data_IF_477081692846
#
_entry.id   IF_477081692846
#
_cell.length_a   1.000
_cell.length_b   1.000
_cell.length_c   1.000
_cell.angle_alpha   90.00
_cell.angle_beta   90.00
_cell.angle_gamma   90.00
#
_symmetry.space_group_name_H-M   'P 1'
#
loop_
_entity.id
_entity.type
_entity.pdbx_description
1 polymer ?
#
# COMPACT_ATOMS: atom_id res chain seq x y z
N UNK A 1 58.10 2.15 47.95
CA UNK A 1 56.59 2.47 47.46
C UNK A 1 55.86 1.87 46.28
N UNK A 2 55.19 1.05 45.96
CA UNK A 2 54.49 0.37 44.85
C UNK A 2 52.90 0.56 44.60
N UNK A 3 52.03 1.28 43.87
CA UNK A 3 50.71 1.47 43.72
C UNK A 3 51.01 0.89 42.84
N UNK A 4 50.07 -0.33 43.12
CA UNK A 4 49.45 -1.55 41.84
C UNK A 4 48.11 -0.53 41.67
N UNK A 5 48.13 -0.57 40.40
CA UNK A 5 47.14 0.31 39.95
C UNK A 5 45.72 -1.27 39.26
N UNK A 6 44.49 -1.48 39.75
CA UNK A 6 44.00 -2.57 39.74
C UNK A 6 42.46 -1.86 38.61
N UNK A 7 43.01 -2.52 37.21
CA UNK A 7 42.21 -1.97 36.04
C UNK A 7 40.95 -3.21 36.39
N UNK A 8 39.72 -2.44 36.25
CA UNK A 8 38.76 -3.14 36.22
C UNK A 8 37.73 -3.42 35.07
N UNK A 9 38.61 -4.28 34.16
CA UNK A 9 37.98 -4.33 32.93
C UNK A 9 35.97 -4.43 32.97
N UNK A 10 35.35 -3.58 33.14
CA UNK A 10 34.20 -3.42 32.93
C UNK A 10 33.77 -4.36 31.26
N UNK A 11 33.70 -5.27 31.44
CA UNK A 11 32.93 -5.90 30.10
C UNK A 11 31.42 -5.42 29.68
N UNK A 12 31.58 -4.61 29.05
CA UNK A 12 30.15 -4.19 28.16
C UNK A 12 29.65 -5.62 27.70
N UNK A 13 28.23 -5.62 28.53
CA UNK A 13 27.33 -6.57 27.78
C UNK A 13 26.73 -5.61 26.57
N UNK A 14 26.64 -6.39 25.39
CA UNK A 14 26.11 -5.76 24.60
C UNK A 14 24.32 -5.56 24.67
N UNK A 15 24.11 -4.24 24.56
CA UNK A 15 21.99 -4.54 24.97
C UNK A 15 22.14 -5.89 24.11
N UNK A 16 20.49 -6.17 24.35
CA UNK A 16 20.22 -7.36 23.99
C UNK A 16 19.59 -6.38 22.60
N UNK A 17 19.59 -6.96 21.47
CA UNK A 17 19.14 -6.33 19.80
C UNK A 17 17.80 -7.11 20.02
N UNK A 18 16.55 -5.75 20.48
CA UNK A 18 15.48 -6.24 20.16
C UNK A 18 15.22 -6.17 18.90
N UNK A 19 14.27 -7.45 18.59
CA UNK A 19 13.97 -7.71 17.02
C UNK A 19 13.32 -5.99 16.32
N UNK A 20 13.90 -6.24 15.38
CA UNK A 20 13.33 -4.89 14.51
C UNK A 20 12.06 -4.52 14.74
N UNK A 21 11.94 -3.34 15.78
CA UNK A 21 10.79 -2.94 15.67
C UNK A 21 10.00 -2.65 14.59
N UNK A 22 9.03 -2.84 14.38
CA UNK A 22 7.78 -2.14 13.21
C UNK A 22 8.07 -1.04 12.90
N UNK A 23 8.51 -0.95 11.42
CA UNK A 23 8.96 0.44 11.39
C UNK A 23 7.31 1.62 11.12
N UNK A 24 6.90 2.16 12.03
CA UNK A 24 5.75 3.37 12.51
C UNK A 24 5.30 3.44 11.06
N UNK A 25 3.47 3.06 11.25
CA UNK A 25 3.31 3.44 10.04
C UNK A 25 3.52 5.08 8.94
N UNK A 26 3.61 5.63 10.27
CA UNK A 26 4.43 7.06 9.20
C UNK A 26 5.41 7.00 8.39
N UNK A 27 6.55 6.03 8.83
CA UNK A 27 8.02 6.30 8.07
C UNK A 27 7.94 5.17 7.04
N UNK A 28 6.56 4.19 7.28
CA UNK A 28 6.13 2.95 5.97
C UNK A 28 5.84 3.87 5.09
N UNK A 29 4.83 5.01 5.54
CA UNK A 29 3.79 6.04 4.46
C UNK A 29 4.90 6.78 3.63
N UNK A 30 6.04 6.89 4.06
CA UNK A 30 6.99 8.26 3.57
C UNK A 30 7.12 7.51 2.12
N UNK A 31 7.73 6.55 1.75
CA UNK A 31 8.06 5.77 0.30
C UNK A 31 6.62 5.82 -0.73
N UNK A 32 6.99 6.91 -1.68
CA UNK A 32 5.86 7.12 -2.53
C UNK A 32 5.68 5.83 -3.45
N UNK A 33 4.54 5.44 -3.74
CA UNK A 33 4.04 4.66 -4.65
C UNK A 33 3.08 5.41 -6.06
N UNK A 34 3.07 6.72 -6.52
CA UNK A 34 2.09 7.00 -7.07
C UNK A 34 1.85 5.74 -8.56
N UNK A 35 0.74 6.15 -9.12
CA UNK A 35 0.38 5.21 -10.10
C UNK A 35 1.47 4.72 -11.20
N UNK A 36 1.62 3.49 -11.34
CA UNK A 36 3.00 3.28 -12.44
C UNK A 36 4.28 3.12 -12.28
N UNK A 37 4.26 3.65 -10.87
CA UNK A 37 5.66 3.84 -10.74
C UNK A 37 6.13 3.33 -9.39
N UNK A 38 5.12 2.00 -8.47
CA UNK A 38 5.10 1.56 -7.13
C UNK A 38 6.18 1.42 -6.86
N UNK A 39 7.29 0.76 -7.80
CA UNK A 39 8.53 -0.12 -7.65
C UNK A 39 9.16 -0.21 -6.19
N UNK A 40 9.46 1.27 -5.81
CA UNK A 40 10.57 1.25 -4.90
C UNK A 40 9.51 0.57 -3.66
N UNK A 41 7.95 1.33 -3.29
CA UNK A 41 7.73 1.37 -1.83
C UNK A 41 8.00 -0.46 -2.23
N UNK A 42 7.20 -1.45 -3.46
CA UNK A 42 7.45 -3.05 -3.22
C UNK A 42 8.70 -3.27 -3.38
N UNK A 43 9.80 -2.76 -3.38
CA UNK A 43 10.87 -3.03 -3.22
C UNK A 43 11.14 -2.98 -1.80
N UNK A 44 10.82 -2.15 -1.10
CA UNK A 44 11.27 -2.47 0.50
C UNK A 44 10.13 -3.36 1.09
N UNK A 45 9.20 -2.96 0.61
CA UNK A 45 8.31 -4.55 1.28
C UNK A 45 8.91 -5.99 0.86
N UNK A 46 9.12 -5.95 0.13
CA UNK A 46 9.85 -7.05 -0.56
C UNK A 46 11.92 -7.37 0.22
N UNK A 47 12.42 -5.98 0.14
CA UNK A 47 13.42 -6.36 1.67
C UNK A 47 12.81 -6.52 2.81
N UNK A 48 11.84 -6.25 3.70
CA UNK A 48 11.16 -6.57 4.56
C UNK A 48 10.91 -8.07 4.96
N UNK A 49 10.16 -8.78 4.07
CA UNK A 49 10.29 -9.89 3.74
C UNK A 49 10.83 -10.89 4.26
N UNK A 50 11.03 -12.24 5.39
CA UNK A 50 11.60 -13.23 5.45
C UNK A 50 12.07 -14.07 4.07
N UNK A 51 13.44 -14.25 3.72
CA UNK A 51 14.06 -15.38 2.98
C UNK A 51 13.29 -16.27 2.45
N UNK A 52 12.64 -16.96 3.07
CA UNK A 52 12.05 -18.47 3.13
C UNK A 52 10.94 -18.24 2.21
N UNK A 53 10.28 -16.75 2.21
CA UNK A 53 8.87 -16.83 1.23
C UNK A 53 9.26 -16.69 -0.01
N UNK A 54 8.57 -17.44 -0.71
CA UNK A 54 8.89 -16.99 -2.65
C UNK A 54 8.13 -16.32 -2.81
N UNK A 55 9.12 -14.81 -3.61
CA UNK A 55 8.32 -13.56 -4.07
C UNK A 55 8.49 -13.65 -5.49
N UNK A 56 7.29 -13.26 -6.39
CA UNK A 56 7.11 -12.80 -7.83
C UNK A 56 6.78 -11.83 -8.09
N UNK A 57 6.96 -11.24 -9.00
CA UNK A 57 6.60 -9.63 -9.83
C UNK A 57 6.09 -10.25 -10.87
N UNK A 58 4.61 -9.47 -11.24
CA UNK A 58 4.07 -9.63 -12.19
C UNK A 58 4.09 -8.58 -13.23
N UNK A 59 3.63 -8.91 -14.34
CA UNK A 59 3.92 -7.70 -15.73
C UNK A 59 3.71 -6.34 -15.16
N UNK A 60 2.84 -6.13 -14.51
CA UNK A 60 2.72 -4.48 -13.67
C UNK A 60 3.17 -4.33 -12.88
N UNK A 61 4.15 -5.27 -12.04
CA UNK A 61 4.82 -4.87 -10.73
C UNK A 61 4.55 -5.26 -9.57
N UNK A 62 3.37 -5.67 -9.54
CA UNK A 62 2.76 -6.32 -8.15
C UNK A 62 3.61 -7.40 -7.30
N UNK A 63 3.83 -7.07 -6.27
CA UNK A 63 4.76 -8.27 -5.78
C UNK A 63 3.97 -9.47 -4.82
N UNK A 64 3.86 -10.64 -5.41
CA UNK A 64 3.47 -12.14 -5.40
C UNK A 64 3.87 -12.34 -4.22
N UNK A 65 3.75 -12.83 -2.98
CA UNK A 65 4.17 -13.46 -1.81
C UNK A 65 3.09 -14.96 -1.74
N UNK A 66 4.10 -15.76 -1.79
CA UNK A 66 3.59 -17.72 -1.86
C UNK A 66 3.86 -18.23 -0.55
N UNK A 67 2.50 -18.10 0.69
CA UNK A 67 3.00 -18.88 1.76
C UNK A 67 3.32 -20.33 1.45
N UNK A 68 3.89 -21.21 2.83
CA UNK A 68 4.21 -22.54 2.62
C UNK A 68 5.21 -23.00 2.84
N UNK A 69 5.38 -24.34 2.97
CA UNK A 69 7.36 -24.93 2.63
C UNK A 69 7.70 -24.73 1.41
N UNK A 70 8.94 -24.97 1.61
CA UNK A 70 9.72 -24.79 0.10
C UNK A 70 9.60 -25.78 -1.13
N UNK A 71 8.61 -25.18 -2.09
CA UNK A 71 8.18 -25.73 -3.08
C UNK A 71 6.88 -26.13 -2.80
N UNK A 72 6.17 -25.30 -2.52
CA UNK A 72 4.61 -25.39 -2.29
C UNK A 72 4.48 -24.32 -3.44
N UNK A 73 5.14 -24.15 -4.17
CA UNK A 73 4.96 -22.96 -5.53
C UNK A 73 3.61 -23.22 -6.18
N UNK A 74 4.05 -24.71 -6.51
CA UNK A 74 2.73 -24.94 -7.60
C UNK A 74 1.53 -25.97 -7.17
N UNK A 75 0.97 -25.33 -5.78
CA UNK A 75 0.05 -25.94 -4.86
C UNK A 75 -1.54 -24.81 -6.19
N UNK A 76 -2.58 -25.25 -6.12
CA UNK A 76 -3.63 -24.35 -6.16
C UNK A 76 -3.75 -23.51 -5.13
N UNK A 77 -4.03 -21.84 -5.73
CA UNK A 77 -4.23 -20.60 -4.65
C UNK A 77 -5.29 -20.64 -4.31
N UNK A 78 -5.72 -21.43 -2.69
CA UNK A 78 -6.81 -21.43 -2.06
C UNK A 78 -7.53 -19.99 -1.91
N UNK A 79 -6.38 -19.37 -0.83
CA UNK A 79 -7.16 -18.20 -0.30
C UNK A 79 -5.74 -16.94 -0.93
N UNK A 80 -6.49 -15.70 -1.59
CA UNK A 80 -5.40 -14.59 -1.77
C UNK A 80 -5.94 -13.51 -0.63
N UNK A 81 -5.22 -12.89 0.03
CA UNK A 81 -4.90 -11.53 0.55
C UNK A 81 -4.41 -10.49 -0.06
N UNK A 82 -5.15 -9.06 -0.60
CA UNK A 82 -4.74 -8.48 -1.45
C UNK A 82 -4.98 -7.23 -1.37
N UNK A 83 -3.95 -5.84 -1.63
CA UNK A 83 -4.09 -4.55 -1.35
C UNK A 83 -3.52 -4.10 -1.93
N UNK A 84 -4.15 -2.51 -2.23
CA UNK A 84 -3.69 -1.78 -3.50
C UNK A 84 -2.69 -0.93 -2.65
N UNK A 85 -1.51 -0.85 -3.97
CA UNK A 85 -0.44 -0.15 -2.87
C UNK A 85 -0.41 1.44 -3.57
N UNK A 86 -0.78 1.54 -4.62
CA UNK A 86 -0.26 3.01 -5.31
C UNK A 86 -1.53 3.89 -4.74
N UNK A 87 -0.92 5.20 -5.06
CA UNK A 87 -1.65 6.28 -4.50
C UNK A 87 -2.11 7.65 -5.86
N UNK A 88 -2.66 8.54 -5.16
CA UNK A 88 -2.61 9.83 -6.10
C UNK A 88 -1.74 10.42 -6.43
N UNK A 89 -1.48 10.65 -7.60
CA UNK A 89 -0.08 11.28 -7.86
C UNK A 89 -0.03 12.03 -9.16
N UNK A 90 0.63 12.65 -9.54
CA UNK A 90 1.08 13.25 -10.91
C UNK A 90 2.39 12.78 -11.74
N UNK A 91 2.91 13.06 -12.84
CA UNK A 91 3.61 12.99 -13.84
C UNK A 91 3.78 14.36 -14.27
N UNK A 92 5.28 14.82 -14.55
CA UNK A 92 5.63 16.02 -15.23
C UNK A 92 5.57 16.30 -16.60
N UNK A 93 4.32 16.19 -17.18
CA UNK A 93 3.88 16.65 -18.82
C UNK A 93 4.66 17.80 -19.35
N UNK A 94 4.80 18.63 -18.67
CA UNK A 94 5.40 19.70 -19.71
C UNK A 94 6.53 20.64 -18.88
N UNK A 95 7.94 20.74 -19.36
CA UNK A 95 9.26 21.36 -18.41
C UNK A 95 8.82 23.46 -19.40
N UNK A 96 8.18 24.16 -18.62
CA UNK A 96 7.92 25.48 -19.43
C UNK A 96 9.33 26.23 -19.69
N UNK A 97 9.64 27.30 -20.38
CA UNK A 97 10.51 28.51 -20.78
C UNK A 97 10.70 28.80 -19.21
N UNK A 98 9.55 29.36 -18.27
CA UNK A 98 10.16 29.84 -17.42
C UNK A 98 10.39 29.12 -15.99
N UNK A 99 10.83 27.80 -16.18
CA UNK A 99 11.13 26.59 -15.19
C UNK A 99 9.85 26.47 -14.60
N UNK A 100 9.18 26.37 -14.54
CA UNK A 100 7.64 25.81 -13.93
C UNK A 100 7.45 24.48 -14.73
N UNK A 101 7.13 23.72 -14.20
CA UNK A 101 6.66 22.11 -14.51
C UNK A 101 5.16 21.99 -14.62
N UNK A 102 4.45 21.66 -15.91
CA UNK A 102 3.45 21.50 -16.00
C UNK A 102 3.02 19.92 -15.12
N UNK A 103 1.63 19.83 -14.92
CA UNK A 103 1.80 18.31 -14.17
C UNK A 103 0.27 17.75 -15.00
N UNK A 104 0.27 16.59 -15.23
CA UNK A 104 -0.71 15.29 -15.21
C UNK A 104 -1.14 14.52 -14.34
N UNK A 105 -2.34 14.21 -13.47
CA UNK A 105 -2.47 13.64 -12.69
C UNK A 105 -2.36 11.83 -13.04
N UNK A 106 -1.76 11.06 -12.45
CA UNK A 106 -2.20 9.56 -12.38
C UNK A 106 -3.34 8.68 -11.80
N UNK A 107 -3.78 7.65 -12.28
CA UNK A 107 -4.74 7.31 -11.98
C UNK A 107 -6.10 6.77 -12.68
N UNK A 108 -7.03 6.55 -11.75
CA UNK A 108 -8.23 6.84 -12.05
C UNK A 108 -9.16 8.07 -12.69
N UNK A 109 -9.92 8.15 -13.66
CA UNK A 109 -10.35 9.29 -14.29
C UNK A 109 -10.74 10.32 -13.56
N UNK A 110 -10.26 11.57 -14.07
CA UNK A 110 -9.90 12.66 -13.37
C UNK A 110 -10.95 12.74 -12.06
N UNK A 111 -10.31 13.20 -10.76
CA UNK A 111 -11.28 13.73 -9.75
C UNK A 111 -11.98 14.82 -9.82
N UNK A 112 -12.64 15.04 -9.45
CA UNK A 112 -13.85 16.27 -9.57
C UNK A 112 -13.05 17.19 -9.40
N UNK A 113 -13.14 18.45 -10.19
CA UNK A 113 -12.26 19.57 -10.71
C UNK A 113 -11.95 20.25 -8.92
N UNK A 114 -12.72 20.52 -7.78
CA UNK A 114 -12.50 20.93 -6.37
C UNK A 114 -11.29 20.02 -5.77
N UNK A 115 -10.98 18.56 -6.42
CA UNK A 115 -9.85 17.83 -5.92
C UNK A 115 -8.32 18.64 -5.80
N UNK A 116 -8.14 18.83 -6.62
CA UNK A 116 -7.26 19.48 -7.43
C UNK A 116 -6.59 21.11 -6.38
N UNK A 117 -7.85 21.51 -5.65
CA UNK A 117 -7.70 22.91 -5.15
C UNK A 117 -7.31 22.21 -3.25
N UNK A 118 -6.97 20.83 -3.08
CA UNK A 118 -6.91 20.41 -1.76
C UNK A 118 -5.75 20.14 -1.98
N UNK A 119 -4.88 20.53 -3.23
CA UNK A 119 -3.35 20.49 -3.53
C UNK A 119 -2.41 21.66 -3.05
N UNK A 120 -3.60 22.67 -3.55
CA UNK A 120 -2.90 23.92 -3.77
C UNK A 120 -2.05 24.38 -2.93
N UNK A 121 -0.66 24.79 -3.00
CA UNK A 121 0.27 25.52 -1.92
C UNK A 121 0.80 24.54 -1.47
N UNK A 122 0.62 23.21 -1.40
CA UNK A 122 1.22 21.95 -0.57
C UNK A 122 2.60 22.06 -1.16
N UNK A 123 3.35 21.49 -0.32
CA UNK A 123 4.61 20.55 -0.93
C UNK A 123 4.52 19.30 -1.42
N UNK A 124 5.20 19.36 -2.79
CA UNK A 124 5.32 18.17 -3.33
C UNK A 124 6.40 17.67 -3.57
N UNK A 125 7.47 16.77 -4.04
CA UNK A 125 8.25 16.31 -4.47
C UNK A 125 8.28 15.42 -5.48
N UNK A 126 9.15 15.98 -6.76
CA UNK A 126 9.47 15.33 -8.23
C UNK A 126 10.69 14.17 -7.57
N UNK A 127 9.94 13.33 -8.49
CA UNK A 127 11.12 11.44 -8.04
C UNK A 127 11.70 11.31 -8.77
N UNK A 128 13.00 11.60 -9.15
CA UNK A 128 14.16 11.78 -10.36
C UNK A 128 14.58 10.41 -10.54
N UNK A 129 15.58 9.91 -11.47
CA UNK A 129 16.51 8.75 -10.70
C UNK A 129 17.25 9.28 -10.20
N UNK A 130 18.13 10.25 -9.30
CA UNK A 130 19.52 10.38 -8.59
C UNK A 130 18.69 10.83 -7.38
N UNK A 131 16.99 10.89 -7.48
CA UNK A 131 16.57 11.41 -5.74
C UNK A 131 15.47 12.39 -6.20
N UNK A 132 15.13 12.58 -4.97
CA UNK A 132 13.69 13.10 -4.78
C UNK A 132 14.25 14.67 -4.31
N UNK A 133 13.52 15.66 -5.64
CA UNK A 133 13.68 17.61 -6.11
C UNK A 133 12.19 17.83 -5.34
N UNK A 134 12.21 18.63 -4.14
CA UNK A 134 11.31 19.53 -3.33
C UNK A 134 11.01 20.55 -4.63
N UNK A 135 9.42 20.77 -4.48
CA UNK A 135 8.80 21.49 -5.02
C UNK A 135 7.37 22.45 -4.40
N UNK A 136 6.73 23.21 -5.13
CA UNK A 136 5.04 23.29 -4.16
C UNK A 136 4.39 23.56 -5.53
N UNK A 137 2.94 22.56 -5.16
CA UNK A 137 1.78 22.47 -5.86
C UNK A 137 1.33 23.90 -6.26
N UNK A 138 1.17 24.51 -7.46
CA UNK A 138 0.56 26.29 -7.07
C UNK A 138 -0.11 25.69 -8.58
N UNK A 139 -1.83 26.99 -8.36
CA UNK A 139 -2.84 27.38 -9.79
C UNK A 139 -2.35 28.32 -10.13
N UNK A 140 -2.78 28.51 -11.45
CA UNK A 140 -2.83 30.12 -11.55
C UNK A 140 -3.63 31.30 -10.96
N UNK A 141 -3.23 32.21 -10.24
CA UNK A 141 -4.04 33.33 -9.86
C UNK A 141 -4.95 33.46 -10.33
N UNK A 142 -6.18 33.56 -9.14
CA UNK A 142 -7.52 33.44 -9.48
C UNK A 142 -7.88 34.92 -10.04
N UNK A 143 -7.03 36.05 -10.23
CA UNK A 143 -6.88 37.08 -10.16
C UNK A 143 -6.36 37.06 -12.10
N UNK A 144 -5.63 36.18 -12.03
CA UNK A 144 -5.44 36.30 -13.31
C UNK A 144 -6.09 35.63 -14.90
N UNK A 145 -6.81 34.80 -14.39
CA UNK A 145 -8.06 33.87 -14.90
C UNK A 145 -8.86 34.60 -15.23
N UNK A 146 -8.92 34.35 -16.98
CA UNK A 146 -9.83 35.16 -17.72
C UNK A 146 -10.79 34.29 -18.89
N UNK A 147 -11.58 33.69 -19.19
CA UNK A 147 -12.62 33.62 -18.06
C UNK A 147 -12.38 32.47 -16.94
N UNK A 148 -13.42 33.00 -15.39
CA UNK A 148 -13.03 31.91 -14.44
C UNK A 148 -13.72 30.63 -15.22
N UNK A 149 -12.98 29.64 -15.04
CA UNK A 149 -13.60 28.39 -15.41
C UNK A 149 -14.36 28.02 -13.71
N UNK A 150 -15.83 27.42 -13.84
CA UNK A 150 -16.64 27.30 -12.90
C UNK A 150 -15.41 25.74 -11.96
N UNK A 151 -15.00 25.63 -12.66
CA UNK A 151 -14.38 24.11 -12.11
C UNK A 151 -12.64 24.23 -12.59
N UNK A 152 -11.51 23.94 -11.58
CA UNK A 152 -10.38 23.70 -11.61
C UNK A 152 -10.30 22.32 -11.85
N UNK A 153 -9.39 22.37 -13.18
CA UNK A 153 -8.86 21.17 -13.57
C UNK A 153 -7.22 20.82 -13.46
N UNK A 154 -6.94 19.77 -13.99
CA UNK A 154 -5.40 19.76 -13.84
C UNK A 154 -4.39 20.50 -14.58
N UNK A 155 -5.11 20.94 -16.07
CA UNK A 155 -5.00 22.32 -16.48
C UNK A 155 -4.07 23.53 -16.12
N UNK A 156 -4.87 23.96 -14.73
CA UNK A 156 -4.21 25.08 -14.05
C UNK A 156 -3.40 24.83 -13.08
N UNK A 157 -3.02 23.40 -12.92
CA UNK A 157 -1.95 23.43 -11.99
C UNK A 157 -0.49 23.15 -12.08
N UNK A 158 0.10 23.65 -11.77
CA UNK A 158 1.86 23.90 -12.16
C UNK A 158 2.57 23.09 -10.84
N UNK A 159 3.42 23.33 -11.25
CA UNK A 159 4.75 23.17 -9.71
C UNK A 159 6.04 23.83 -9.93
N UNK A 160 6.21 24.35 -8.63
CA UNK A 160 7.64 25.33 -8.63
C UNK A 160 8.70 24.09 -8.13
N UNK A 161 9.74 24.27 -8.90
CA UNK A 161 11.13 23.45 -7.70
C UNK A 161 11.68 24.51 -7.51
N UNK A 162 11.82 25.72 -8.10
CA UNK A 162 12.60 26.78 -7.51
C UNK A 162 13.90 27.29 -8.93
N UNK A 163 13.50 26.62 -9.93
CA UNK A 163 14.23 26.94 -11.40
C UNK A 163 13.57 27.75 -12.17
N UNK A 164 14.30 28.75 -12.75
CA UNK A 164 13.92 29.88 -13.47
C UNK A 164 13.78 29.55 -14.96
N UNK A 165 14.31 28.15 -15.59
CA UNK A 165 14.75 27.68 -16.93
C UNK A 165 14.65 26.59 -16.99
N UNK A 166 14.26 26.01 -18.21
CA UNK A 166 14.59 24.31 -18.48
C UNK A 166 15.99 23.50 -18.04
N UNK A 167 16.90 24.57 -18.47
CA UNK A 167 18.43 24.74 -17.79
C UNK A 167 18.58 24.48 -16.29
N UNK A 168 17.93 24.98 -15.97
CA UNK A 168 17.67 24.72 -14.27
C UNK A 168 16.92 23.78 -13.69
N UNK A 169 16.23 23.50 -14.43
CA UNK A 169 15.39 22.52 -14.00
C UNK A 169 15.95 20.79 -14.69
N UNK A 170 16.72 21.21 -15.65
CA UNK A 170 17.59 19.54 -16.04
C UNK A 170 19.05 19.70 -15.14
N UNK A 171 19.25 20.99 -14.58
CA UNK A 171 20.01 20.92 -13.45
C UNK A 171 19.80 19.72 -12.16
N UNK A 172 18.60 19.82 -12.10
CA UNK A 172 17.58 19.22 -10.54
C UNK A 172 18.14 17.69 -11.04
N UNK A 173 17.76 17.15 -12.66
CA UNK A 173 17.65 15.72 -12.70
C UNK A 173 16.19 15.65 -13.53
N UNK A 174 15.53 16.57 -13.29
CA UNK A 174 14.18 16.70 -13.61
C UNK A 174 13.47 16.34 -14.84
N UNK A 175 12.81 14.98 -15.20
CA UNK A 175 12.75 14.96 -16.74
C UNK A 175 11.38 14.80 -16.73
N UNK A 176 10.33 14.91 -18.32
CA UNK A 176 9.25 14.10 -18.90
C UNK A 176 9.22 12.97 -17.95
N UNK A 177 8.04 12.81 -17.76
CA UNK A 177 7.21 11.28 -17.43
C UNK A 177 7.92 11.48 -15.24
N UNK A 178 8.81 12.28 -14.79
CA UNK A 178 8.64 11.85 -13.42
C UNK A 178 7.74 11.79 -12.55
N UNK A 179 7.71 11.04 -11.81
CA UNK A 179 6.35 11.15 -11.04
C UNK A 179 6.36 12.19 -9.81
N UNK A 180 5.26 12.63 -9.71
CA UNK A 180 5.15 14.26 -8.61
C UNK A 180 4.64 13.52 -7.49
N UNK A 181 4.66 13.49 -6.26
CA UNK A 181 3.88 13.19 -5.03
C UNK A 181 3.92 14.30 -4.43
N UNK A 182 2.57 14.55 -3.22
CA UNK A 182 2.23 15.40 -2.35
C UNK A 182 3.28 14.33 -1.09
N UNK A 183 4.19 14.97 -0.40
CA UNK A 183 4.92 14.42 0.83
C UNK A 183 4.59 14.86 2.01
N UNK A 184 3.56 14.92 2.43
CA UNK A 184 2.99 15.47 4.05
C UNK A 184 2.66 14.36 4.62
N UNK A 185 3.79 13.80 5.52
CA UNK A 185 3.38 12.35 6.50
C UNK A 185 3.17 13.10 7.88
N UNK A 186 2.04 13.25 8.32
CA UNK A 186 1.99 14.23 10.35
C UNK A 186 1.73 13.03 11.01
N UNK A 187 2.60 12.32 11.58
CA UNK A 187 1.96 11.47 12.89
C UNK A 187 1.79 12.68 14.03
N UNK A 188 0.13 12.77 14.39
CA UNK A 188 -0.17 13.61 15.40
C UNK A 188 0.55 12.99 16.84
N UNK A 189 0.84 13.58 17.70
CA UNK A 189 1.27 12.96 18.74
C UNK A 189 0.65 12.01 19.86
N UNK A 190 0.30 10.33 19.42
CA UNK A 190 -0.81 9.99 20.02
C UNK A 190 -1.93 9.69 19.25
N UNK A 191 -1.57 10.94 18.07
CA UNK A 191 -3.16 10.78 17.37
C UNK A 191 -2.93 9.87 15.96
N UNK A 192 -4.07 9.90 14.78
CA UNK A 192 -4.07 9.31 13.59
C UNK A 192 -2.66 9.85 12.73
N UNK A 193 -2.59 8.64 11.77
CA UNK A 193 -1.66 9.32 10.88
C UNK A 193 -1.99 9.70 9.66
N UNK A 194 -1.98 10.92 9.19
CA UNK A 194 -2.04 11.54 8.10
C UNK A 194 -1.51 11.74 7.06
N UNK A 195 -2.04 10.75 5.89
CA UNK A 195 -0.57 10.54 4.85
C UNK A 195 -1.95 10.70 3.16
N UNK A 196 -1.25 10.61 2.30
CA UNK A 196 -1.86 10.02 0.79
C UNK A 196 -1.85 8.22 1.00
N UNK A 197 -3.05 8.20 0.91
CA UNK A 197 -3.69 6.90 0.80
C UNK A 197 -3.10 6.01 1.80
N UNK A 198 -2.83 6.17 3.35
CA UNK A 198 -2.94 6.23 5.00
C UNK A 198 -3.44 4.76 5.11
N UNK A 199 -4.56 4.40 4.79
CA UNK A 199 -5.44 3.41 4.76
C UNK A 199 -4.47 1.68 4.18
N UNK A 200 -3.70 2.32 2.73
CA UNK A 200 -3.62 1.48 1.77
C UNK A 200 -2.17 1.29 2.47
N UNK A 201 -1.25 1.86 3.07
CA UNK A 201 -0.10 1.89 4.19
C UNK A 201 -0.54 1.16 4.82
N UNK A 202 -1.10 1.47 5.31
CA UNK A 202 -1.65 0.43 7.06
C UNK A 202 -1.98 -0.93 6.40
N UNK A 203 -3.04 -0.90 5.88
CA UNK A 203 -2.96 -1.98 5.26
C UNK A 203 -1.96 -3.47 4.07
N UNK A 204 -1.14 -2.41 3.77
CA UNK A 204 0.43 -2.99 3.23
C UNK A 204 1.22 -3.30 4.58
N UNK A 205 1.23 -2.79 5.68
CA UNK A 205 1.33 -2.83 6.60
C UNK A 205 1.48 -4.54 7.95
N UNK A 206 0.22 -3.93 7.71
CA UNK A 206 -0.32 -5.51 8.43
C UNK A 206 -0.82 -6.47 7.79
N UNK A 207 -0.19 -6.81 6.35
CA UNK A 207 -0.04 -8.08 5.38
C UNK A 207 1.49 -8.58 6.14
N UNK A 208 2.27 -7.03 5.57
CA UNK A 208 3.79 -7.46 6.04
C UNK A 208 3.95 -7.72 7.40
N UNK A 209 3.39 -7.72 8.35
CA UNK A 209 3.63 -7.91 9.96
C UNK A 209 3.13 -9.18 9.73
N UNK A 210 1.97 -9.94 9.05
CA UNK A 210 1.21 -11.20 8.98
C UNK A 210 2.16 -12.41 8.69
N UNK A 211 2.43 -12.02 7.23
CA UNK A 211 3.91 -12.14 6.74
C UNK A 211 5.12 -12.79 7.46
N UNK A 212 5.24 -11.74 8.46
CA UNK A 212 7.18 -11.70 9.10
C UNK A 212 7.15 -12.48 10.61
N UNK A 213 5.78 -11.81 11.08
CA UNK A 213 6.00 -12.26 12.53
C UNK A 213 4.80 -13.26 12.89
N UNK A 214 3.95 -13.80 12.01
CA UNK A 214 2.80 -14.86 12.09
C UNK A 214 3.48 -16.68 11.41
N UNK A 215 4.29 -16.94 12.04
CA UNK A 215 5.00 -18.27 11.38
C UNK A 215 3.74 -19.13 10.60
N UNK A 216 2.41 -19.43 11.60
CA UNK A 216 1.40 -19.98 11.17
C UNK A 216 0.77 -19.41 9.39
N UNK A 217 0.44 -17.84 9.60
CA UNK A 217 0.35 -17.36 8.27
C UNK A 217 1.43 -17.70 7.46
N UNK A 218 2.95 -17.58 7.53
CA UNK A 218 3.81 -17.63 6.54
C UNK A 218 3.99 -19.60 5.81
N UNK A 219 3.57 -20.04 6.67
CA UNK A 219 4.07 -21.64 6.62
C UNK A 219 2.34 -22.29 5.53
N UNK A 220 1.58 -21.19 5.76
CA UNK A 220 -0.19 -21.80 5.19
C UNK A 220 -0.25 -21.84 3.65
N UNK A 221 -0.05 -23.21 3.35
CA UNK A 221 0.13 -23.85 1.90
C UNK A 221 -0.99 -23.38 1.13
N UNK A 222 -0.73 -22.54 -0.03
CA UNK A 222 -2.19 -22.42 -0.64
C UNK A 222 -2.44 -21.21 -0.48
N UNK A 223 -2.05 -20.45 0.78
CA UNK A 223 -2.09 -19.10 0.84
C UNK A 223 -1.41 -18.30 0.15
N UNK A 224 -1.85 -17.06 -0.51
CA UNK A 224 -1.13 -16.39 -1.24
C UNK A 224 -0.84 -14.73 -1.17
N UNK A 225 -0.08 -13.76 -0.37
CA UNK A 225 -0.47 -12.43 -0.54
C UNK A 225 -0.31 -11.48 -1.51
N UNK A 226 -0.61 -10.50 -2.12
CA UNK A 226 -1.09 -9.76 -3.62
C UNK A 226 -0.74 -8.45 -2.70
N UNK A 227 0.36 -7.77 -3.01
CA UNK A 227 0.57 -5.92 -2.81
C UNK A 227 0.50 -5.61 -4.48
N UNK A 228 -0.52 -4.88 -4.49
CA UNK A 228 -0.77 -4.87 -6.23
C UNK A 228 -0.43 -3.23 -6.49
N UNK A 229 0.15 -3.63 -8.16
CA UNK A 229 0.69 -2.44 -7.98
C UNK A 229 -0.90 -1.58 -9.49
N UNK A 230 -1.32 -0.32 -9.73
CA UNK A 230 -1.59 -0.09 -10.38
C UNK A 230 -3.94 -0.29 -10.22
N UNK A 231 -3.70 -0.38 -8.83
CA UNK A 231 -4.95 -0.80 -8.56
C UNK A 231 -6.16 0.44 -8.62
N UNK A 232 -5.67 1.69 -8.79
CA UNK A 232 -6.72 2.39 -8.90
C UNK A 232 -7.37 2.58 -10.54
N UNK A 233 -6.18 2.31 -11.70
CA UNK A 233 -6.52 2.53 -12.57
C UNK A 233 -7.69 1.22 -12.90
N UNK A 234 -8.84 1.22 -14.40
CA UNK A 234 -9.50 0.91 -14.47
C UNK A 234 -10.99 0.10 -13.50
N UNK A 235 -11.32 -0.89 -13.52
CA UNK A 235 -12.36 -1.22 -12.92
C UNK A 235 -12.37 -2.73 -11.53
N UNK A 236 -13.50 -2.90 -11.30
CA UNK A 236 -12.61 -4.20 -10.10
C UNK A 236 -12.38 -3.85 -8.83
N UNK A 237 -11.69 -4.68 -7.82
CA UNK A 237 -12.08 -4.43 -6.60
C UNK A 237 -10.40 -3.63 -6.23
N UNK A 238 -9.46 -4.10 -6.94
CA UNK A 238 -8.17 -3.89 -7.19
C UNK A 238 -7.76 -3.39 -8.75
N UNK A 239 -9.03 -2.53 -9.68
CA UNK A 239 -8.74 -2.17 -10.75
C UNK A 239 -7.65 -2.94 -11.79
N UNK A 240 -6.85 -2.41 -12.30
CA UNK A 240 -5.93 -3.35 -13.71
C UNK A 240 -5.08 -4.17 -12.83
N UNK A 241 -4.29 -3.72 -12.17
CA UNK A 241 -3.41 -4.52 -11.34
C UNK A 241 -4.00 -6.02 -10.59
N UNK A 242 -5.36 -5.73 -9.81
CA UNK A 242 -6.15 -7.16 -9.61
C UNK A 242 -6.71 -7.94 -10.68
N UNK A 243 -6.96 -7.19 -11.70
CA UNK A 243 -6.82 -8.49 -12.28
C UNK A 243 -6.03 -9.58 -13.21
N UNK A 244 -4.90 -8.60 -13.22
CA UNK A 244 -3.80 -9.20 -13.46
C UNK A 244 -3.82 -10.34 -12.78
N UNK A 245 -3.49 -10.16 -11.60
CA UNK A 245 -3.29 -11.28 -10.48
C UNK A 245 -4.42 -12.31 -10.29
N UNK A 246 -5.25 -11.88 -10.35
CA UNK A 246 -6.63 -12.94 -10.29
C UNK A 246 -6.36 -13.98 -11.56
N UNK A 247 -5.83 -13.28 -13.25
CA UNK A 247 -6.23 -13.87 -14.14
C UNK A 247 -5.07 -14.85 -14.24
N UNK A 248 -3.73 -14.99 -13.45
CA UNK A 248 -2.48 -15.73 -13.31
C UNK A 248 -3.07 -16.16 -12.06
N UNK A 249 -3.45 -15.99 -10.97
CA UNK A 249 -3.19 -17.21 -9.40
C UNK A 249 -5.04 -17.86 -9.80
N UNK A 250 -6.18 -17.43 -9.86
CA UNK A 250 -7.21 -17.74 -10.51
C UNK A 250 -7.44 -18.68 -8.28
N UNK A 251 -7.54 -17.64 -7.82
CA UNK A 251 -7.77 -17.91 -6.62
C UNK A 251 -9.00 -18.43 -6.26
N UNK A 252 -9.06 -19.25 -4.91
CA UNK A 252 -10.46 -19.95 -4.61
C UNK A 252 -11.51 -18.95 -4.09
N UNK A 253 -10.93 -17.94 -3.31
CA UNK A 253 -11.65 -16.52 -2.88
C UNK A 253 -10.31 -15.80 -2.55
N UNK A 254 -11.05 -14.30 -2.85
CA UNK A 254 -9.91 -13.25 -2.77
C UNK A 254 -10.37 -12.03 -1.51
N UNK A 255 -9.62 -11.85 -0.45
CA UNK A 255 -10.14 -10.86 0.31
C UNK A 255 -9.50 -9.35 -0.07
N UNK A 256 -9.53 -8.36 -0.02
CA UNK A 256 -9.39 -7.17 -0.34
C UNK A 256 -9.39 -6.21 1.02
N UNK A 257 -7.53 -5.53 1.23
CA UNK A 257 -7.93 -4.74 2.60
C UNK A 257 -7.92 -3.26 1.82
N UNK A 258 -9.06 -2.88 2.25
CA UNK A 258 -9.26 -0.97 1.99
C UNK A 258 -10.04 -0.17 2.94
N UNK A 259 -9.22 0.83 2.78
CA UNK A 259 -10.14 1.98 3.78
C UNK A 259 -11.75 2.05 3.02
N UNK A 260 -12.18 2.01 4.64
CA UNK A 260 -14.08 2.99 3.98
C UNK A 260 -14.08 4.10 4.92
N UNK A 261 -14.95 5.27 4.60
CA UNK A 261 -15.77 6.06 4.89
C UNK A 261 -16.37 5.88 5.97
N UNK A 262 -16.91 6.47 6.95
CA UNK A 262 -18.68 6.35 7.80
C UNK A 262 -18.24 5.03 8.36
N UNK A 263 -17.53 4.66 8.68
CA UNK A 263 -17.58 3.10 10.06
C UNK A 263 -17.70 3.49 10.96
N UNK A 264 -18.31 3.43 12.05
CA UNK A 264 -18.73 3.33 13.15
C UNK A 264 -17.85 2.43 13.79
N UNK A 265 -17.65 1.23 13.59
CA UNK A 265 -16.81 0.17 13.58
C UNK A 265 -15.29 0.47 13.28
N UNK A 266 -13.73 0.51 14.26
CA UNK A 266 -12.73 -0.06 13.31
C UNK A 266 -12.18 -0.57 11.88
N UNK A 267 -12.96 -2.20 12.23
CA UNK A 267 -13.10 -3.45 10.83
C UNK A 267 -14.38 -3.45 10.40
N UNK A 268 -14.46 -3.58 9.19
CA UNK A 268 -15.42 -4.37 9.17
C UNK A 268 -15.49 -4.91 7.89
N UNK A 269 -15.55 -6.79 8.46
CA UNK A 269 -15.60 -7.95 7.46
C UNK A 269 -17.03 -7.92 6.78
N UNK A 270 -17.14 -8.49 5.55
CA UNK A 270 -17.86 -9.17 4.86
C UNK A 270 -17.75 -10.36 4.69
N UNK A 271 -19.09 -11.29 4.92
CA UNK A 271 -19.48 -12.02 4.54
C UNK A 271 -19.87 -12.25 3.18
N UNK A 272 -20.44 -11.95 2.62
CA UNK A 272 -20.70 -11.57 1.14
C UNK A 272 -20.07 -11.55 0.38
N UNK A 273 -19.64 -12.80 -0.84
CA UNK A 273 -18.86 -12.67 -1.59
C UNK A 273 -19.69 -11.81 -2.57
N UNK A 274 -18.21 -11.07 -3.52
CA UNK A 274 -19.08 -10.34 -4.92
C UNK A 274 -18.38 -11.29 -5.67
N UNK A 275 -19.03 -11.48 -6.75
CA UNK A 275 -18.36 -12.12 -8.06
C UNK A 275 -17.90 -11.46 -8.82
N UNK A 276 -17.01 -11.46 -9.92
CA UNK A 276 -15.72 -10.36 -10.78
C UNK A 276 -15.22 -11.24 -11.39
N UNK A 277 -15.45 -10.93 -12.74
CA UNK A 277 -14.64 -12.01 -13.56
C UNK A 277 -14.11 -13.16 -13.11
N UNK A 278 -14.86 -14.36 -13.02
CA UNK A 278 -15.09 -15.87 -12.40
C UNK A 278 -14.49 -15.64 -11.00
N UNK A 279 -14.16 -14.75 -10.63
CA UNK A 279 -13.68 -14.82 -8.86
C UNK A 279 -14.73 -14.56 -7.87
N UNK A 280 -14.35 -14.91 -6.74
CA UNK A 280 -15.36 -14.52 -5.32
C UNK A 280 -14.08 -13.72 -4.51
N UNK A 281 -14.78 -12.47 -4.39
CA UNK A 281 -14.28 -11.78 -3.32
C UNK A 281 -14.61 -11.25 -2.48
N UNK A 282 -14.57 -10.55 -1.05
CA UNK A 282 -14.84 -9.66 -0.32
C UNK A 282 -13.97 -8.55 0.66
N UNK A 283 -14.67 -7.48 0.73
CA UNK A 283 -13.81 -6.64 1.65
C UNK A 283 -13.23 -7.21 2.99
N UNK A 284 -12.38 -6.66 3.43
CA UNK A 284 -12.31 -6.37 4.62
C UNK A 284 -11.59 -4.66 4.86
N UNK A 285 -12.78 -3.93 5.49
CA UNK A 285 -12.50 -2.13 5.60
C UNK A 285 -11.82 -2.19 6.59
N UNK A 286 -10.90 -0.84 6.66
CA UNK A 286 -10.32 -0.05 7.41
C UNK A 286 -10.59 1.24 8.05
N UNK A 287 -11.47 1.64 8.88
CA UNK A 287 -11.74 2.91 8.79
C UNK A 287 -11.21 3.67 8.56
N UNK A 288 -11.51 4.51 7.97
CA UNK A 288 -10.49 5.97 7.62
C UNK A 288 -11.34 7.18 7.60
N UNK A 289 -10.69 8.56 8.18
CA UNK A 289 -11.26 9.84 7.79
C UNK A 289 -10.72 10.58 6.91
N UNK A 290 -10.79 11.30 6.32
CA UNK A 290 -10.74 12.09 5.15
C UNK A 290 -10.18 11.16 3.78
N UNK A 291 -11.16 10.28 3.71
CA UNK A 291 -10.86 8.79 2.67
C UNK A 291 -10.47 9.75 1.22
N UNK A 292 -10.00 9.33 0.34
CA UNK A 292 -9.39 9.53 -1.18
C UNK A 292 -8.96 11.01 -1.21
N UNK A 293 -8.48 11.53 0.06
CA UNK A 293 -7.64 12.90 0.11
C UNK A 293 -6.31 12.89 0.58
N UNK A 294 -5.80 13.88 0.18
CA UNK A 294 -4.19 14.06 0.39
C UNK A 294 -4.33 13.81 2.16
N UNK A 295 -4.91 14.15 3.12
CA UNK A 295 -4.75 13.90 3.84
C UNK A 295 -5.59 12.78 4.69
N UNK A 296 -5.83 11.68 4.17
CA UNK A 296 -5.98 10.49 4.42
C UNK A 296 -5.73 10.11 6.11
N UNK A 297 -6.64 9.84 6.85
CA UNK A 297 -6.23 9.46 8.44
C UNK A 297 -6.76 8.33 8.58
N UNK A 298 -5.56 7.16 9.67
CA UNK A 298 -6.04 6.08 10.08
C UNK A 298 -5.36 6.37 11.35
N UNK A 299 -5.91 5.94 12.74
CA UNK A 299 -5.99 5.50 13.72
C UNK A 299 -5.00 4.17 13.94
N UNK A 300 -4.08 4.16 14.71
CA UNK A 300 -3.07 3.45 15.07
C UNK A 300 -3.80 1.60 15.51
N UNK A 301 -4.79 2.38 16.90
CA UNK A 301 -5.60 1.07 17.33
C UNK A 301 -6.72 0.63 16.12
N UNK A 302 -6.81 1.09 15.05
CA UNK A 302 -7.79 0.72 14.13
C UNK A 302 -6.57 -0.10 13.06
N UNK A 303 -5.16 0.14 12.87
CA UNK A 303 -4.69 -0.33 12.31
C UNK A 303 -4.45 -1.95 12.77
N UNK A 304 -4.27 -1.81 14.46
CA UNK A 304 -4.27 -3.53 15.11
C UNK A 304 -5.25 -4.18 14.87
N UNK A 305 -6.65 -3.63 15.06
CA UNK A 305 -7.92 -4.07 14.74
C UNK A 305 -8.19 -4.26 13.29
N UNK A 306 -7.22 -4.42 12.24
CA UNK A 306 -7.34 -4.55 11.26
C UNK A 306 -6.26 -6.23 10.88
N UNK A 307 -5.48 -6.03 12.23
CA UNK A 307 -4.04 -6.68 11.82
C UNK A 307 -4.88 -7.97 12.74
N UNK A 308 -5.73 -8.23 13.61
CA UNK A 308 -6.32 -9.09 14.29
C UNK A 308 -7.40 -9.75 13.26
N UNK A 309 -7.88 -9.01 12.87
CA UNK A 309 -9.37 -9.20 11.79
C UNK A 309 -8.48 -10.49 10.87
N UNK A 310 -7.32 -9.96 10.18
CA UNK A 310 -6.74 -10.58 9.19
C UNK A 310 -6.52 -12.03 9.94
N UNK A 311 -5.42 -11.95 10.73
CA UNK A 311 -5.26 -13.39 11.17
C UNK A 311 -6.69 -14.19 11.73
N UNK A 312 -7.61 -13.41 11.89
CA UNK A 312 -8.91 -14.57 12.58
C UNK A 312 -9.68 -14.93 10.86
N UNK A 313 -9.18 -14.47 9.71
CA UNK A 313 -9.65 -14.73 8.34
C UNK A 313 -8.53 -15.97 8.37
N UNK A 314 -7.53 -15.37 8.27
CA UNK A 314 -6.26 -16.34 7.62
C UNK A 314 -6.25 -17.47 8.50
N UNK A 315 -6.08 -17.45 9.91
CA UNK A 315 -5.75 -18.77 10.59
C UNK A 315 -6.74 -19.71 11.19
N UNK A 316 -7.87 -18.99 11.59
CA UNK A 316 -9.13 -19.59 12.38
C UNK A 316 -10.24 -19.37 11.12
N UNK A 317 -10.38 -19.11 9.94
CA UNK A 317 -11.25 -19.40 8.65
C UNK A 317 -10.59 -21.21 8.33
N UNK A 318 -9.26 -21.40 8.14
CA UNK A 318 -8.94 -22.74 8.11
C UNK A 318 -9.94 -23.73 8.83
N UNK A 319 -9.13 -23.71 10.29
CA UNK A 319 -10.60 -24.41 11.02
C UNK A 319 -11.64 -24.52 10.70
N UNK A 320 -12.99 -23.89 10.32
CA UNK A 320 -14.13 -23.44 10.19
C UNK A 320 -14.47 -24.63 8.74
N UNK A 321 -13.16 -24.55 7.85
CA UNK A 321 -13.37 -25.11 6.42
C UNK A 321 -12.88 -26.83 6.68
N UNK A 322 -12.16 -27.20 7.82
CA UNK A 322 -11.77 -28.18 8.06
C UNK A 322 -12.82 -28.91 9.05
N UNK A 323 -13.65 -28.00 9.81
CA UNK A 323 -14.89 -28.41 10.53
C UNK A 323 -15.99 -29.28 9.32
N UNK A 324 -16.08 -28.23 8.74
CA UNK A 324 -17.36 -27.93 7.59
C UNK A 324 -17.29 -29.24 6.61
N UNK A 325 -16.06 -29.61 6.01
CA UNK A 325 -16.15 -30.87 5.51
C UNK A 325 -15.52 -31.96 5.75
N UNK A 326 -15.22 -32.29 7.34
CA UNK A 326 -15.85 -33.23 8.54
C UNK A 326 -16.81 -33.57 8.53
N UNK A 327 -17.65 -32.36 9.04
CA UNK A 327 -19.33 -32.77 8.90
C UNK A 327 -19.74 -33.33 7.77
N UNK A 328 -19.56 -32.60 6.08
CA UNK A 328 -19.92 -33.25 5.11
C UNK A 328 -19.60 -34.19 4.59
N UNK A 329 -18.95 -35.16 5.33
CA UNK A 329 -18.40 -37.15 5.12
C UNK A 329 -20.14 -37.79 5.52
N UNK A 330 -20.66 -38.48 4.65
CA UNK A 330 -21.79 -39.39 5.30
C UNK A 330 -21.40 -40.36 5.83
N UNK A 331 -22.05 -40.69 7.02
CA UNK A 331 -21.31 -42.01 7.51
C UNK A 331 -21.74 -42.98 6.56
N UNK A 332 -20.39 -44.21 6.68
CA UNK A 332 -20.36 -44.89 5.77
C UNK A 332 -21.57 -46.31 6.05
N UNK A 333 -22.05 -46.47 5.34
CA UNK A 333 -23.16 -47.31 4.43
C UNK A 333 -22.85 -48.69 4.94
N UNK A 334 -23.51 -49.03 6.32
CA UNK A 334 -23.02 -50.51 6.62
C UNK A 334 -23.05 -51.42 6.00
N UNK A 335 -22.25 -52.27 5.91
CA UNK A 335 -21.88 -53.51 4.98
C UNK A 335 -22.77 -54.56 5.06
N UNK A 336 -23.80 -55.08 4.18
CA UNK A 336 -25.00 -55.93 4.19
C UNK A 336 -24.26 -57.02 4.96
N UNK A 337 -24.73 -57.44 5.87
CA UNK A 337 -24.73 -58.75 6.59
C UNK A 337 -24.57 -59.98 5.82
N UNK A 338 -24.56 -61.18 5.36
CA UNK A 338 -24.22 -61.80 4.76
C UNK A 338 -25.03 -63.21 5.51
#
# INVERSE_FOLDING_TARGET
MWRAALLLAVSAVAPPTDPPSDPPLSDFALTPAPVGHERRFLDEVAAQLPDRLATERDALGSLIVRCGPPGAGDEPVRQLIAVGVDEPGYVVSQIREDGYLRVRALGAPTPPGDFHLLREGRPARVWTRDGACAGVLLVDSVHLRSPRPDVLGEEYMYLDVGADSPRGVAALGIALLDPVVQREVVGLLGGPVSAPAAARRAAALVMLRALRDVPEVADSAGLVFAFVAQSTVGTGPLGRGGEAVLRRLRPGEMLVLRGAAGLEEPVRGSSKLVESQGSHWRPVELRVAYADTPVEQVEPDDVEALFRALLQEVVYGEARADEAESAAVPPAEPEPQR
#
